data_IF_547946126898
#
_entry.id   IF_547946126898
#
_cell.length_a   1.000
_cell.length_b   1.000
_cell.length_c   1.000
_cell.angle_alpha   90.00
_cell.angle_beta   90.00
_cell.angle_gamma   90.00
#
_symmetry.space_group_name_H-M   'P 1'
#
loop_
_entity.id
_entity.type
_entity.pdbx_description
1 polymer ?
#
# COMPACT_ATOMS: atom_id res chain seq x y z
N UNK A 1 -8.72 -24.78 -16.49
CA UNK A 1 -8.93 -23.09 -15.58
C UNK A 1 -7.72 -22.56 -16.46
N UNK A 2 -7.94 -21.20 -16.96
CA UNK A 2 -7.38 -20.34 -17.20
C UNK A 2 -6.88 -19.35 -16.44
N UNK A 3 -5.11 -19.04 -15.75
CA UNK A 3 -4.92 -17.45 -15.73
C UNK A 3 -4.76 -16.65 -16.73
N UNK A 4 -5.64 -15.44 -16.41
CA UNK A 4 -5.33 -14.11 -17.58
C UNK A 4 -3.94 -14.11 -17.11
N UNK A 5 -2.95 -13.41 -18.46
CA UNK A 5 -2.11 -12.38 -17.97
C UNK A 5 -2.55 -10.92 -18.10
N UNK A 6 -2.00 -10.33 -17.10
CA UNK A 6 -2.82 -9.38 -16.46
C UNK A 6 -2.40 -7.95 -17.77
N UNK A 7 -0.74 -7.95 -18.11
CA UNK A 7 -0.49 -7.00 -18.84
C UNK A 7 -1.06 -6.66 -20.03
N UNK A 8 -1.74 -7.81 -20.26
CA UNK A 8 -2.47 -8.51 -21.84
C UNK A 8 -3.95 -7.70 -21.92
N UNK A 9 -4.39 -7.80 -20.52
CA UNK A 9 -5.58 -7.75 -19.90
C UNK A 9 -5.88 -6.68 -20.01
N UNK A 10 -4.67 -5.61 -19.04
CA UNK A 10 -4.68 -3.91 -18.84
C UNK A 10 -4.64 -3.70 -20.53
N UNK A 11 -4.20 -3.83 -21.09
CA UNK A 11 -3.47 -3.04 -22.41
C UNK A 11 -4.25 -3.14 -22.87
N UNK A 12 -5.52 -4.35 -23.11
CA UNK A 12 -7.01 -4.37 -23.87
C UNK A 12 -7.90 -3.54 -23.25
N UNK A 13 -8.24 -3.74 -21.86
CA UNK A 13 -8.37 -2.38 -21.22
C UNK A 13 -8.22 -1.24 -21.76
N UNK A 14 -7.20 -0.61 -21.93
CA UNK A 14 -6.63 0.99 -22.14
C UNK A 14 -7.54 0.54 -23.53
N UNK A 15 -7.11 0.45 -24.49
CA UNK A 15 -7.58 0.50 -25.89
C UNK A 15 -9.35 0.40 -25.92
N UNK A 16 -10.21 -0.33 -25.34
CA UNK A 16 -11.52 -0.60 -25.60
C UNK A 16 -11.95 0.75 -24.33
N UNK A 17 -11.56 1.41 -23.34
CA UNK A 17 -11.65 2.53 -22.40
C UNK A 17 -11.59 3.23 -23.53
N UNK A 18 -10.64 3.48 -23.81
CA UNK A 18 -10.68 4.80 -24.95
C UNK A 18 -11.74 4.73 -26.12
N UNK A 19 -12.31 3.97 -26.41
CA UNK A 19 -13.73 3.56 -27.61
C UNK A 19 -14.54 3.81 -27.32
N UNK A 20 -14.56 3.78 -25.81
CA UNK A 20 -16.09 4.10 -25.28
C UNK A 20 -16.79 2.18 -25.19
N UNK A 21 -16.06 1.53 -25.55
CA UNK A 21 -16.66 -0.24 -25.20
C UNK A 21 -16.84 -0.48 -24.12
N UNK A 22 -17.43 0.03 -23.39
CA UNK A 22 -17.65 -0.48 -21.79
C UNK A 22 -18.19 -1.20 -21.59
N UNK A 23 -19.17 -2.14 -21.82
CA UNK A 23 -19.83 -3.49 -22.08
C UNK A 23 -18.90 -4.66 -22.47
N UNK A 24 -18.37 -4.45 -23.44
CA UNK A 24 -17.18 -5.36 -23.95
C UNK A 24 -15.83 -5.86 -23.02
N UNK A 25 -16.02 -4.49 -22.84
CA UNK A 25 -14.38 -4.59 -21.74
C UNK A 25 -14.74 -5.01 -20.13
N UNK A 26 -16.29 -4.89 -19.74
CA UNK A 26 -16.43 -5.43 -18.38
C UNK A 26 -16.83 -6.92 -18.68
N UNK A 27 -17.34 -7.35 -19.82
CA UNK A 27 -17.97 -8.48 -19.89
C UNK A 27 -16.04 -9.12 -20.28
N UNK A 28 -15.33 -8.94 -20.63
CA UNK A 28 -13.87 -9.50 -20.60
C UNK A 28 -13.03 -9.32 -19.39
N UNK A 29 -13.23 -8.52 -18.62
CA UNK A 29 -12.90 -8.78 -17.03
C UNK A 29 -13.68 -9.84 -16.63
N UNK A 30 -15.01 -10.28 -16.71
CA UNK A 30 -15.55 -11.01 -15.72
C UNK A 30 -15.16 -12.09 -16.40
N UNK A 31 -15.61 -12.57 -17.73
CA UNK A 31 -14.61 -13.77 -18.16
C UNK A 31 -13.49 -13.89 -17.50
N UNK A 32 -12.36 -13.21 -17.44
CA UNK A 32 -10.94 -13.60 -17.12
C UNK A 32 -11.32 -14.23 -15.62
N UNK A 33 -12.05 -13.19 -14.88
CA UNK A 33 -11.87 -13.94 -13.89
C UNK A 33 -13.00 -14.83 -13.43
N UNK A 34 -13.59 -15.72 -14.62
CA UNK A 34 -13.91 -16.55 -14.34
C UNK A 34 -13.69 -17.88 -13.37
N UNK A 35 -12.35 -18.38 -13.75
CA UNK A 35 -11.67 -19.60 -13.01
C UNK A 35 -10.94 -18.53 -12.15
N UNK A 36 -10.42 -17.36 -11.98
CA UNK A 36 -9.69 -16.81 -11.30
C UNK A 36 -10.32 -16.65 -9.71
N UNK A 37 -11.59 -15.90 -9.81
CA UNK A 37 -12.23 -15.60 -8.83
C UNK A 37 -11.58 -14.11 -7.74
N UNK A 38 -10.93 -13.48 -8.55
CA UNK A 38 -10.42 -12.04 -7.56
C UNK A 38 -11.40 -10.97 -7.35
N UNK A 39 -11.07 -10.62 -5.90
CA UNK A 39 -12.18 -9.57 -5.67
C UNK A 39 -11.83 -8.32 -6.66
N UNK A 40 -10.60 -7.94 -7.00
CA UNK A 40 -10.16 -6.65 -7.70
C UNK A 40 -10.25 -7.05 -9.17
N UNK A 41 -10.51 -8.20 -9.72
CA UNK A 41 -11.19 -7.89 -10.88
C UNK A 41 -12.47 -7.73 -11.26
N UNK A 42 -13.48 -8.36 -10.14
CA UNK A 42 -14.65 -8.11 -9.82
C UNK A 42 -14.70 -6.66 -9.72
N UNK A 43 -13.99 -5.77 -8.69
CA UNK A 43 -14.59 -4.26 -8.60
C UNK A 43 -13.88 -3.71 -9.86
N UNK A 44 -12.99 -4.26 -10.73
CA UNK A 44 -12.69 -3.22 -12.05
C UNK A 44 -13.94 -3.60 -12.85
N UNK A 45 -14.12 -5.24 -13.51
CA UNK A 45 -15.75 -4.83 -14.02
C UNK A 45 -16.87 -4.33 -13.84
N UNK A 46 -17.05 -4.43 -12.14
CA UNK A 46 -17.91 -3.02 -11.73
C UNK A 46 -17.82 -1.47 -12.03
N UNK A 47 -16.18 -1.55 -11.97
CA UNK A 47 -16.25 0.42 -12.73
C UNK A 47 -16.94 0.29 -13.92
N UNK A 48 -16.05 -0.50 -14.79
CA UNK A 48 -17.02 -0.79 -16.31
C UNK A 48 -18.48 -0.45 -16.50
N UNK A 49 -18.60 -1.11 -16.05
CA UNK A 49 -20.35 -1.66 -15.96
C UNK A 49 -21.06 -0.31 -15.44
N UNK A 50 -20.22 0.41 -14.58
CA UNK A 50 -20.62 1.67 -14.09
C UNK A 50 -20.50 2.58 -14.75
N UNK A 51 -19.62 3.06 -15.18
CA UNK A 51 -18.95 4.03 -16.20
C UNK A 51 -20.14 3.34 -17.92
N UNK A 52 -20.24 2.54 -18.18
CA UNK A 52 -21.01 2.10 -19.02
C UNK A 52 -22.64 2.37 -19.06
N UNK A 53 -22.85 2.56 -17.73
CA UNK A 53 -24.44 2.75 -17.41
C UNK A 53 -25.19 1.89 -16.48
N UNK A 54 -24.47 0.26 -16.93
CA UNK A 54 -24.83 -1.00 -16.31
C UNK A 54 -25.05 -1.00 -15.05
N UNK A 55 -25.95 -0.30 -14.23
CA UNK A 55 -25.66 -0.37 -12.31
C UNK A 55 -25.78 -1.51 -11.99
N UNK A 56 -26.95 -2.22 -12.47
CA UNK A 56 -27.63 -3.70 -11.46
C UNK A 56 -25.88 -4.30 -11.82
N UNK A 57 -25.41 -4.66 -13.53
CA UNK A 57 -24.64 -5.62 -13.72
C UNK A 57 -23.37 -4.69 -12.63
N UNK A 58 -23.26 -3.51 -12.48
CA UNK A 58 -22.16 -3.32 -11.55
C UNK A 58 -22.23 -3.43 -9.82
N UNK A 59 -23.45 -3.53 -9.63
CA UNK A 59 -23.80 -4.19 -8.10
C UNK A 59 -23.77 -5.19 -7.85
N UNK A 60 -23.87 -6.23 -9.29
CA UNK A 60 -23.75 -7.72 -8.81
C UNK A 60 -22.53 -7.95 -9.06
N UNK A 61 -21.33 -7.09 -9.36
CA UNK A 61 -20.07 -7.73 -9.81
C UNK A 61 -19.46 -7.15 -7.93
N UNK A 62 -19.82 -5.98 -7.31
CA UNK A 62 -19.43 -5.31 -6.39
C UNK A 62 -19.81 -6.53 -5.28
N UNK A 63 -21.19 -7.05 -5.22
CA UNK A 63 -21.31 -8.26 -4.19
C UNK A 63 -20.62 -9.39 -4.19
N UNK A 64 -20.38 -9.88 -5.77
CA UNK A 64 -19.11 -10.91 -6.02
C UNK A 64 -17.93 -10.43 -5.34
N UNK A 65 -17.23 -9.59 -5.42
CA UNK A 65 -16.49 -8.99 -5.04
C UNK A 65 -16.13 -8.88 -3.32
N UNK A 66 -17.29 -8.77 -2.95
CA UNK A 66 -17.22 -9.05 -1.64
C UNK A 66 -17.25 -10.21 -0.62
N UNK A 67 -17.91 -11.29 -1.79
CA UNK A 67 -18.22 -12.64 -1.71
C UNK A 67 -16.69 -13.48 -1.84
N UNK A 68 -15.68 -12.71 -2.09
CA UNK A 68 -14.18 -13.34 -2.99
C UNK A 68 -13.17 -11.81 -1.53
N UNK A 69 -13.35 -11.62 -0.64
CA UNK A 69 -13.05 -10.84 0.26
C UNK A 69 -12.92 -9.70 0.16
N UNK A 70 -13.03 -8.92 -0.50
CA UNK A 70 -13.57 -7.58 -0.98
C UNK A 70 -14.34 -7.13 0.62
N UNK A 71 -13.30 -5.72 1.41
CA UNK A 71 -13.36 -5.05 2.65
C UNK A 71 -13.74 -3.60 2.75
N UNK A 72 -13.45 -3.24 1.69
CA UNK A 72 -13.26 -1.78 1.43
C UNK A 72 -14.76 -1.54 1.64
N UNK A 73 -15.04 -0.51 3.00
CA UNK A 73 -16.40 -0.09 2.71
C UNK A 73 -16.94 1.16 1.94
N UNK A 74 -15.73 2.03 1.57
CA UNK A 74 -15.76 3.06 1.13
C UNK A 74 -15.47 2.55 -0.65
N UNK A 75 -15.64 1.68 -0.79
CA UNK A 75 -15.63 1.21 -2.81
C UNK A 75 -16.41 2.47 -3.47
N UNK A 76 -17.46 2.67 -3.01
CA UNK A 76 -17.59 3.58 -3.78
C UNK A 76 -17.76 4.57 -4.22
N UNK A 77 -16.83 5.46 -3.44
CA UNK A 77 -16.22 7.20 -2.88
C UNK A 77 -15.12 6.69 -4.42
N UNK A 78 -14.35 5.77 -5.18
CA UNK A 78 -13.98 5.31 -6.28
C UNK A 78 -14.50 5.31 -7.44
N UNK A 79 -16.23 5.27 -7.55
CA UNK A 79 -16.96 5.70 -8.75
C UNK A 79 -17.23 7.22 -8.90
N UNK A 80 -17.61 7.31 -10.17
CA UNK A 80 -17.82 8.43 -10.84
C UNK A 80 -19.22 8.94 -10.60
N UNK A 81 -19.60 10.30 -9.88
CA UNK A 81 -20.90 10.62 -9.02
C UNK A 81 -21.80 10.53 -10.08
N UNK A 82 -22.42 9.81 -9.74
CA UNK A 82 -24.29 9.96 -10.57
C UNK A 82 -25.07 10.86 -10.66
N UNK A 83 -25.86 11.56 -11.60
CA UNK A 83 -26.72 12.54 -11.07
C UNK A 83 -28.37 11.46 -10.27
N UNK A 84 -28.15 10.88 -10.37
CA UNK A 84 -29.92 9.82 -10.45
C UNK A 84 -29.35 9.12 -9.31
N UNK A 85 -29.93 8.67 -8.10
CA UNK A 85 -29.78 7.96 -7.04
C UNK A 85 -29.83 6.72 -7.23
N UNK A 86 -28.80 6.04 -6.22
CA UNK A 86 -29.33 4.36 -6.96
C UNK A 86 -30.25 4.02 -6.07
N UNK A 87 -30.92 2.85 -6.84
CA UNK A 87 -32.22 2.57 -6.71
C UNK A 87 -32.56 1.54 -6.61
N UNK A 88 -32.68 0.39 -5.90
CA UNK A 88 -33.29 -1.14 -6.42
C UNK A 88 -32.59 -1.93 -5.10
N UNK A 89 -33.35 -2.71 -4.58
CA UNK A 89 -32.96 -4.00 -3.58
C UNK A 89 -31.51 -4.29 -4.18
N UNK A 90 -30.79 -4.30 -4.92
CA UNK A 90 -29.69 -4.94 -5.24
C UNK A 90 -28.55 -3.48 -4.77
N UNK A 91 -29.11 -2.64 -4.90
CA UNK A 91 -27.76 -1.65 -4.05
C UNK A 91 -28.32 -1.63 -2.39
N UNK A 92 -29.69 -1.56 -2.07
CA UNK A 92 -29.41 -1.27 -1.09
C UNK A 92 -28.79 -2.49 0.02
N UNK A 93 -29.26 -3.75 -0.77
CA UNK A 93 -28.15 -5.28 0.19
C UNK A 93 -26.47 -4.65 0.04
N UNK A 94 -26.28 -3.98 -1.11
CA UNK A 94 -25.08 -3.46 -1.38
C UNK A 94 -24.62 -2.66 -0.10
N UNK A 95 -25.37 -1.79 0.27
CA UNK A 95 -25.12 -0.75 1.55
C UNK A 95 -25.07 -1.60 2.61
N UNK A 96 -26.02 -2.88 2.98
CA UNK A 96 -26.21 -2.95 4.11
C UNK A 96 -24.74 -4.08 3.82
N UNK A 97 -24.04 -4.38 3.42
CA UNK A 97 -23.02 -5.34 3.23
C UNK A 97 -22.09 -4.35 3.66
N UNK A 98 -22.04 -3.39 2.90
CA UNK A 98 -20.53 -2.54 3.11
C UNK A 98 -20.81 -1.66 4.63
N UNK A 99 -21.89 -1.58 5.15
CA UNK A 99 -21.94 -0.83 6.39
C UNK A 99 -22.08 -2.03 7.43
N UNK A 100 -22.05 -3.24 7.46
CA UNK A 100 -21.47 -4.51 8.18
C UNK A 100 -19.87 -4.39 8.21
N UNK A 101 -19.15 -4.04 6.65
CA UNK A 101 -17.52 -4.51 6.52
C UNK A 101 -17.32 -3.17 7.46
N UNK A 102 -17.80 -1.56 7.18
CA UNK A 102 -17.09 -0.58 8.03
C UNK A 102 -17.69 -0.68 9.36
N UNK A 103 -18.49 -1.66 10.06
CA UNK A 103 -18.67 -1.95 11.41
C UNK A 103 -17.83 -3.27 12.06
N UNK A 104 -17.56 -3.71 11.03
CA UNK A 104 -16.49 -4.89 11.68
C UNK A 104 -15.08 -4.45 11.80
N UNK A 105 -14.05 -3.55 10.57
CA UNK A 105 -13.22 -3.03 10.54
C UNK A 105 -12.87 -1.66 11.77
N UNK A 106 -13.77 -1.39 12.41
CA UNK A 106 -13.83 -0.75 14.12
C UNK A 106 -13.14 -1.61 14.86
N UNK A 107 -13.37 -3.04 14.61
CA UNK A 107 -13.57 -3.86 15.86
C UNK A 107 -12.05 -4.62 15.93
N UNK A 108 -10.85 -4.15 16.59
CA UNK A 108 -9.65 -4.79 16.99
C UNK A 108 -9.65 -6.03 17.21
N UNK A 109 -10.80 -6.86 17.80
CA UNK A 109 -10.72 -7.95 17.30
C UNK A 109 -11.00 -9.00 16.47
N UNK A 110 -11.39 -8.22 15.33
CA UNK A 110 -11.63 -8.38 13.40
C UNK A 110 -10.23 -7.99 13.21
N UNK A 111 -8.78 -7.59 13.52
CA UNK A 111 -8.26 -7.89 12.98
C UNK A 111 -7.26 -8.80 12.83
N UNK A 112 -6.55 -9.03 11.71
CA UNK A 112 -6.03 -10.35 11.55
C UNK A 112 -4.97 -9.87 10.55
N UNK A 113 -3.47 -10.42 11.03
CA UNK A 113 -2.66 -10.77 10.26
C UNK A 113 -2.41 -12.27 9.62
N UNK A 114 -2.70 -12.19 8.71
CA UNK A 114 -2.70 -14.06 8.00
C UNK A 114 -1.59 -14.12 7.20
N UNK A 115 -0.89 -15.76 7.31
CA UNK A 115 0.15 -15.72 6.59
C UNK A 115 0.19 -17.13 5.91
N UNK A 116 -1.25 -17.39 6.01
CA UNK A 116 -1.33 -19.01 5.32
C UNK A 116 -1.35 -18.94 4.32
N UNK A 117 -0.75 -17.86 3.08
CA UNK A 117 -0.36 -17.94 1.80
C UNK A 117 0.89 -18.38 1.62
N UNK A 118 1.73 -17.98 2.67
CA UNK A 118 3.18 -18.55 2.73
C UNK A 118 3.03 -20.01 3.37
N UNK A 119 2.30 -20.47 4.04
CA UNK A 119 2.48 -22.35 4.22
C UNK A 119 2.28 -22.76 3.50
N UNK A 120 1.15 -22.43 2.76
CA UNK A 120 0.18 -23.47 1.58
C UNK A 120 2.06 -22.84 0.33
N UNK A 121 2.59 -21.90 -0.13
CA UNK A 121 2.93 -21.61 -0.85
C UNK A 121 4.40 -22.79 -1.19
N UNK A 122 5.14 -23.45 0.10
CA UNK A 122 6.24 -23.73 0.57
C UNK A 122 6.05 -25.46 -0.61
N UNK A 123 4.77 -26.15 -0.39
CA UNK A 123 5.36 -27.48 -0.45
C UNK A 123 4.98 -27.32 -2.24
N UNK A 124 4.04 -25.94 -2.99
CA UNK A 124 4.09 -25.93 -4.42
C UNK A 124 5.61 -25.44 -5.07
N UNK A 125 6.36 -24.64 -3.91
CA UNK A 125 7.91 -24.30 -4.77
C UNK A 125 8.52 -25.73 -4.76
N UNK A 126 8.18 -26.51 -3.46
CA UNK A 126 9.59 -27.39 -3.45
C UNK A 126 9.38 -27.97 -4.86
N UNK A 127 7.60 -28.41 -4.51
CA UNK A 127 7.92 -29.48 -6.15
C UNK A 127 8.28 -28.60 -7.40
N UNK A 128 8.16 -27.16 -7.29
CA UNK A 128 8.73 -26.85 -8.81
C UNK A 128 10.23 -26.60 -8.47
N UNK A 129 10.90 -26.93 -7.89
CA UNK A 129 12.22 -26.86 -8.02
C UNK A 129 13.23 -27.81 -7.79
N UNK A 130 11.80 -29.31 -7.87
CA UNK A 130 12.53 -30.57 -7.93
C UNK A 130 12.55 -30.77 -9.33
N UNK A 131 11.27 -30.42 -10.38
CA UNK A 131 11.30 -30.48 -11.47
C UNK A 131 10.68 -29.22 -12.23
N UNK A 132 11.55 -28.31 -12.20
CA UNK A 132 12.04 -27.25 -13.23
C UNK A 132 10.42 -27.33 -14.40
N UNK A 133 10.34 -28.72 -15.22
CA UNK A 133 9.76 -28.41 -16.35
C UNK A 133 8.00 -28.70 -15.81
N UNK A 134 8.11 -28.91 -14.80
CA UNK A 134 6.35 -28.81 -13.95
C UNK A 134 6.36 -27.23 -13.52
N UNK A 135 7.09 -26.48 -13.32
CA UNK A 135 6.83 -25.33 -12.56
C UNK A 135 6.16 -24.39 -12.81
N UNK A 136 5.58 -24.05 -13.74
CA UNK A 136 4.18 -23.48 -14.13
C UNK A 136 2.90 -23.89 -13.82
N UNK A 137 3.47 -25.33 -13.49
CA UNK A 137 2.12 -25.87 -13.01
C UNK A 137 1.87 -25.67 -11.87
N UNK A 138 2.49 -26.37 -11.03
CA UNK A 138 2.89 -25.97 -9.61
C UNK A 138 2.39 -24.10 -9.12
N UNK A 139 3.27 -23.47 -9.81
CA UNK A 139 2.82 -21.83 -9.59
C UNK A 139 1.33 -21.68 -9.80
N UNK A 140 1.17 -22.27 -11.44
CA UNK A 140 -0.61 -21.90 -11.52
C UNK A 140 -1.88 -22.55 -10.60
N UNK A 141 -1.20 -23.96 -10.05
CA UNK A 141 -2.31 -24.48 -8.62
C UNK A 141 -2.28 -24.14 -7.42
N UNK A 142 -1.24 -22.99 -7.15
CA UNK A 142 -0.75 -22.93 -6.17
C UNK A 142 -1.86 -21.16 -6.26
N UNK A 143 -1.65 -20.35 -7.26
CA UNK A 143 -2.79 -19.58 -7.11
C UNK A 143 -3.95 -20.11 -7.37
N UNK A 144 -5.03 -20.92 -8.40
CA UNK A 144 -5.92 -21.29 -8.35
C UNK A 144 -6.58 -21.61 -6.78
N UNK A 145 -5.42 -22.62 -6.43
CA UNK A 145 -6.34 -23.27 -5.07
C UNK A 145 -6.16 -22.96 -3.73
N UNK A 146 -5.11 -21.84 -3.79
CA UNK A 146 -4.31 -21.66 -2.60
C UNK A 146 -5.55 -20.46 -2.09
N UNK A 147 -5.29 -19.52 -0.75
CA UNK A 147 -5.94 -19.11 0.15
C UNK A 147 -5.95 -17.56 -0.97
N UNK A 148 -8.05 -17.07 -1.24
CA UNK A 148 -8.36 -16.14 -1.45
C UNK A 148 -7.62 -14.98 -2.06
N UNK A 149 -6.23 -14.53 -0.72
CA UNK A 149 -5.69 -13.21 -0.99
C UNK A 149 -4.19 -13.59 -2.71
N UNK A 150 -4.61 -14.79 -2.64
CA UNK A 150 -3.40 -15.13 -3.58
C UNK A 150 -3.32 -14.54 -5.05
N UNK A 151 -5.17 -14.40 -5.12
CA UNK A 151 -5.68 -14.71 -6.55
C UNK A 151 -5.79 -13.07 -6.85
N UNK A 152 -5.87 -12.41 -5.35
CA UNK A 152 -5.62 -10.36 -5.74
C UNK A 152 -3.97 -9.91 -5.71
N UNK A 153 -3.39 -11.04 -5.73
CA UNK A 153 -2.15 -10.44 -5.49
C UNK A 153 -1.93 -10.99 -6.52
N UNK A 154 -2.07 -12.17 -7.40
CA UNK A 154 -1.94 -12.26 -8.72
C UNK A 154 -2.45 -11.25 -9.39
N UNK A 155 -3.16 -10.63 -9.40
CA UNK A 155 -3.86 -9.24 -10.12
C UNK A 155 -3.26 -8.30 -10.14
N UNK A 156 -2.33 -7.79 -9.01
CA UNK A 156 -1.93 -6.42 -8.28
C UNK A 156 -0.32 -6.57 -8.60
N UNK A 157 0.07 -7.84 -8.76
CA UNK A 157 1.68 -7.82 -8.50
C UNK A 157 2.25 -8.75 -9.74
N UNK A 158 1.75 -10.31 -9.10
CA UNK A 158 2.49 -11.14 -9.89
C UNK A 158 2.16 -11.22 -11.31
N UNK A 159 1.19 -10.69 -12.27
CA UNK A 159 0.84 -10.09 -13.63
C UNK A 159 0.59 -11.46 -14.27
N UNK A 160 1.24 -12.51 -14.23
CA UNK A 160 1.41 -13.40 -14.82
C UNK A 160 2.35 -15.02 -14.55
N UNK A 161 2.18 -16.12 -14.88
CA UNK A 161 2.87 -17.05 -14.35
C UNK A 161 4.47 -17.16 -14.67
N UNK A 162 4.59 -16.59 -16.12
CA UNK A 162 6.07 -16.59 -16.14
C UNK A 162 6.41 -15.78 -15.54
N UNK A 163 6.37 -13.89 -15.16
CA UNK A 163 6.44 -13.77 -14.09
C UNK A 163 7.17 -14.20 -12.53
N UNK A 164 6.71 -14.86 -12.40
CA UNK A 164 6.41 -15.13 -11.30
C UNK A 164 7.69 -16.73 -11.29
N UNK A 165 7.31 -17.75 -12.38
CA UNK A 165 8.47 -18.34 -13.15
C UNK A 165 9.78 -17.46 -13.15
N UNK A 166 10.06 -16.34 -13.75
CA UNK A 166 10.97 -15.90 -13.79
C UNK A 166 11.31 -14.99 -12.90
N UNK A 167 10.89 -15.07 -11.95
CA UNK A 167 11.48 -14.79 -10.60
C UNK A 167 11.76 -15.40 -9.56
N UNK A 168 11.12 -16.72 -9.15
CA UNK A 168 11.25 -17.34 -8.35
C UNK A 168 11.88 -18.67 -8.51
N UNK A 169 11.66 -19.21 -9.89
CA UNK A 169 12.64 -20.44 -10.08
C UNK A 169 13.70 -20.59 -10.76
N UNK A 170 13.84 -19.09 -11.74
CA UNK A 170 15.01 -19.10 -12.88
C UNK A 170 15.82 -17.95 -12.11
N UNK A 171 15.45 -16.87 -11.65
CA UNK A 171 16.37 -15.52 -10.76
C UNK A 171 17.01 -15.90 -9.52
N UNK A 172 16.19 -16.19 -8.46
CA UNK A 172 16.18 -16.09 -7.41
C UNK A 172 15.79 -17.78 -6.27
N UNK A 173 15.86 -18.81 -7.37
CA UNK A 173 15.40 -19.61 -6.42
C UNK A 173 16.34 -20.09 -5.22
N UNK A 174 17.51 -20.49 -4.52
CA UNK A 174 18.42 -20.05 -3.67
C UNK A 174 17.51 -19.24 -2.64
N UNK A 175 17.53 -17.95 -2.96
CA UNK A 175 16.70 -17.34 -1.88
C UNK A 175 15.39 -17.91 -1.74
N UNK A 176 14.68 -18.03 -2.77
CA UNK A 176 13.44 -18.61 -2.27
C UNK A 176 13.41 -19.73 -1.15
N UNK A 177 14.35 -20.47 -1.18
CA UNK A 177 14.39 -22.05 -0.63
C UNK A 177 14.99 -21.51 1.11
N UNK A 178 15.96 -20.63 0.83
CA UNK A 178 16.20 -19.51 2.43
C UNK A 178 15.22 -19.12 2.74
N UNK A 179 14.29 -17.85 1.79
CA UNK A 179 13.30 -17.71 2.82
C UNK A 179 12.02 -18.07 3.56
N UNK A 180 12.00 -19.91 3.39
CA UNK A 180 11.41 -20.95 3.50
C UNK A 180 11.25 -20.10 5.38
N UNK A 181 12.96 -20.68 5.70
CA UNK A 181 13.36 -20.94 6.83
C UNK A 181 13.31 -19.50 7.93
N UNK A 182 12.76 -18.16 7.34
CA UNK A 182 12.60 -17.32 8.11
C UNK A 182 10.96 -17.50 8.48
N UNK A 183 10.13 -17.51 7.80
CA UNK A 183 8.35 -17.88 7.82
C UNK A 183 8.69 -18.73 8.92
N UNK A 184 9.46 -18.92 9.90
CA UNK A 184 9.10 -19.94 11.17
C UNK A 184 7.47 -19.68 11.96
N UNK A 185 7.19 -20.07 12.28
CA UNK A 185 6.01 -19.97 13.57
C UNK A 185 6.48 -19.19 15.18
N UNK A 186 7.12 -19.23 15.51
CA UNK A 186 7.69 -18.32 16.88
C UNK A 186 7.87 -16.78 16.23
N UNK A 187 9.04 -16.78 15.09
CA UNK A 187 8.66 -15.31 14.46
C UNK A 187 7.95 -14.64 14.03
N UNK A 188 6.81 -15.38 13.61
CA UNK A 188 5.25 -15.27 13.07
C UNK A 188 4.86 -14.94 14.11
N UNK A 189 4.76 -15.54 15.35
CA UNK A 189 3.72 -15.05 16.21
C UNK A 189 4.09 -13.51 16.78
N UNK A 190 5.64 -13.44 17.03
CA UNK A 190 6.09 -12.30 17.66
C UNK A 190 5.83 -11.17 16.84
N UNK A 191 5.74 -11.16 15.80
CA UNK A 191 5.18 -10.31 14.65
C UNK A 191 3.88 -9.74 14.76
N UNK A 192 2.97 -11.18 15.07
CA UNK A 192 1.83 -10.36 15.06
C UNK A 192 1.32 -9.99 16.99
N UNK A 193 2.20 -10.54 17.51
CA UNK A 193 2.30 -9.61 19.09
C UNK A 193 2.48 -8.48 18.99
N UNK A 194 3.21 -8.43 18.26
CA UNK A 194 3.95 -6.88 18.40
C UNK A 194 2.44 -5.93 17.07
N UNK A 195 2.39 -6.36 16.21
CA UNK A 195 1.81 -5.33 15.32
C UNK A 195 0.24 -5.50 16.40
N UNK A 196 -0.17 -6.25 16.96
CA UNK A 196 -1.76 -5.97 17.33
C UNK A 196 -1.54 -5.12 18.95
N UNK A 197 -0.55 -5.29 19.82
CA UNK A 197 0.34 -4.46 20.59
C UNK A 197 0.02 -3.02 19.95
N UNK A 198 0.59 -2.55 18.98
CA UNK A 198 0.61 -1.20 18.57
C UNK A 198 -0.80 -0.78 18.51
N UNK A 199 -1.45 -1.67 17.52
CA UNK A 199 -2.94 -1.30 17.10
C UNK A 199 -3.64 -1.08 18.40
N UNK A 200 -3.68 -1.98 19.42
CA UNK A 200 -4.42 -1.47 20.35
C UNK A 200 -3.76 -0.11 21.43
N UNK A 201 -2.51 0.09 21.32
CA UNK A 201 -2.12 1.77 21.40
C UNK A 201 -3.15 2.92 20.79
N UNK A 202 -3.03 2.22 19.58
CA UNK A 202 -3.21 3.23 18.31
C UNK A 202 -4.67 3.20 18.56
N UNK A 203 -5.93 2.43 18.36
CA UNK A 203 -6.65 2.38 19.51
C UNK A 203 -7.45 3.69 20.47
N UNK A 204 -6.26 3.43 21.36
CA UNK A 204 -6.45 3.98 22.31
C UNK A 204 -6.05 5.59 21.87
N UNK A 205 -5.30 6.07 21.42
CA UNK A 205 -5.32 7.12 21.04
C UNK A 205 -6.24 7.85 19.94
N UNK A 206 -6.84 7.26 18.60
CA UNK A 206 -7.59 7.61 17.92
C UNK A 206 -8.76 6.60 17.87
N UNK A 207 -9.89 7.04 18.15
CA UNK A 207 -11.11 5.90 18.76
C UNK A 207 -11.46 5.89 17.20
N UNK A 208 -11.48 6.75 16.46
CA UNK A 208 -12.10 6.30 15.15
C UNK A 208 -10.85 5.26 14.33
N UNK A 209 -10.01 4.53 14.89
CA UNK A 209 -9.77 3.46 13.68
C UNK A 209 -10.22 2.73 13.23
N UNK A 210 -9.30 2.11 11.94
CA UNK A 210 -9.82 1.27 11.25
C UNK A 210 -8.88 0.00 11.66
N UNK A 211 -9.43 -1.23 11.45
CA UNK A 211 -8.33 -2.42 11.09
C UNK A 211 -8.27 -3.05 10.38
N UNK A 212 -7.79 -3.05 8.95
CA UNK A 212 -8.07 -3.96 7.30
C UNK A 212 -7.13 -5.29 8.00
N UNK A 213 -7.54 -5.98 7.28
CA UNK A 213 -6.94 -7.30 7.43
C UNK A 213 -5.42 -7.12 6.44
N UNK A 214 -4.37 -7.83 7.07
CA UNK A 214 -3.08 -7.66 6.88
C UNK A 214 -2.86 -9.14 6.26
N UNK A 215 -2.25 -8.96 4.80
CA UNK A 215 -2.34 -10.60 4.12
C UNK A 215 -0.48 -10.49 4.02
N UNK A 216 0.43 -11.58 4.48
CA UNK A 216 2.27 -11.85 3.92
C UNK A 216 1.62 -13.05 2.97
N UNK A 217 2.20 -12.59 1.84
CA UNK A 217 2.35 -13.50 0.78
C UNK A 217 3.50 -13.60 -0.16
N UNK A 218 3.75 -14.76 -0.56
CA UNK A 218 4.86 -14.95 -1.68
C UNK A 218 5.30 -13.62 -2.06
N UNK A 219 5.79 -12.78 -2.82
CA UNK A 219 5.95 -12.35 -3.59
C UNK A 219 6.66 -12.86 -4.56
N UNK A 220 7.43 -11.63 -5.60
CA UNK A 220 8.54 -11.85 -6.99
C UNK A 220 9.34 -10.66 -6.87
N UNK A 221 9.76 -10.14 -5.52
CA UNK A 221 10.64 -9.46 -5.02
C UNK A 221 10.65 -7.98 -5.99
N UNK A 222 9.29 -7.24 -6.20
CA UNK A 222 8.67 -6.49 -6.47
C UNK A 222 8.05 -4.95 -5.54
N UNK A 223 7.52 -5.96 -4.67
CA UNK A 223 6.73 -4.69 -3.45
C UNK A 223 7.12 -5.42 -1.82
N UNK A 224 7.17 -4.48 -1.48
CA UNK A 224 7.24 -4.79 0.26
C UNK A 224 5.98 -4.30 0.70
N UNK A 225 4.66 -3.34 -0.09
CA UNK A 225 3.48 -3.52 0.64
C UNK A 225 2.71 -2.99 -0.29
N UNK A 226 1.31 -3.34 -0.63
CA UNK A 226 0.09 -2.73 -1.37
C UNK A 226 -1.06 -2.68 -0.70
N UNK A 227 -1.72 -1.75 -0.65
CA UNK A 227 -3.36 -1.64 -0.61
C UNK A 227 -4.02 -2.33 -1.72
N UNK A 228 -5.45 -2.74 -0.99
CA UNK A 228 -5.84 -3.83 -2.28
C UNK A 228 -7.00 -3.15 -1.75
N UNK A 229 -8.44 -3.61 -2.58
CA UNK A 229 -9.77 -4.01 -1.66
C UNK A 229 -10.51 -4.92 -0.64
N UNK A 230 -9.05 -5.47 -1.05
CA UNK A 230 -8.95 -6.92 0.09
C UNK A 230 -8.86 -6.35 1.74
N UNK A 231 -7.52 -5.31 1.31
CA UNK A 231 -7.17 -5.18 2.76
C UNK A 231 -5.25 -4.70 2.50
N UNK A 232 -4.62 -5.16 3.28
CA UNK A 232 -3.10 -5.07 2.76
C UNK A 232 -2.54 -5.99 2.79
N UNK A 233 -1.61 -6.09 1.81
CA UNK A 233 -0.44 -6.70 1.10
C UNK A 233 1.06 -6.68 1.46
N UNK A 234 1.57 -7.71 1.94
CA UNK A 234 2.68 -7.66 2.28
C UNK A 234 3.56 -8.77 1.57
N UNK A 235 4.71 -8.26 0.67
CA UNK A 235 5.24 -9.62 -0.28
C UNK A 235 6.70 -9.82 0.54
N UNK A 236 5.83 -11.11 1.05
CA UNK A 236 6.90 -11.78 2.59
C UNK A 236 8.47 -11.82 2.14
N UNK A 237 8.82 -11.87 0.73
CA UNK A 237 9.73 -12.31 0.10
C UNK A 237 10.87 -10.83 -0.02
N UNK A 238 10.45 -10.01 0.33
CA UNK A 238 10.87 -8.31 0.90
C UNK A 238 11.51 -8.28 1.84
N UNK A 239 11.25 -9.56 3.06
CA UNK A 239 11.79 -9.90 4.07
C UNK A 239 12.67 -10.67 4.88
N UNK A 240 13.76 -10.81 4.02
CA UNK A 240 14.89 -12.27 4.40
C UNK A 240 16.33 -11.70 4.74
N UNK A 241 16.20 -10.06 5.51
CA UNK A 241 17.97 -10.03 4.95
C UNK A 241 18.32 -10.56 6.50
N UNK A 242 19.44 -10.91 6.22
CA UNK A 242 19.88 -11.22 7.43
C UNK A 242 21.50 -11.84 6.52
N UNK A 243 22.64 -11.70 7.81
CA UNK A 243 23.63 -12.77 7.65
C UNK A 243 24.17 -13.91 6.68
N UNK A 244 23.18 -14.76 6.53
CA UNK A 244 22.78 -15.91 5.87
C UNK A 244 21.83 -15.68 4.49
N UNK A 245 21.75 -14.88 4.24
CA UNK A 245 20.93 -14.69 3.16
C UNK A 245 21.81 -14.37 1.74
N UNK A 246 21.27 -15.73 0.64
CA UNK A 246 21.83 -15.82 -0.22
C UNK A 246 21.64 -15.16 -1.07
N UNK A 247 23.00 -13.81 -1.45
CA UNK A 247 23.31 -12.59 -2.13
C UNK A 247 23.23 -12.73 -3.86
N UNK A 248 24.05 -13.80 -4.29
CA UNK A 248 24.82 -14.24 -5.45
C UNK A 248 23.36 -14.16 -6.68
N UNK A 249 22.00 -14.44 -6.28
CA UNK A 249 20.87 -14.55 -7.16
C UNK A 249 20.44 -12.97 -7.54
N UNK A 250 20.60 -12.57 -6.72
CA UNK A 250 20.27 -11.11 -6.26
C UNK A 250 20.52 -9.64 -6.95
N UNK A 251 19.56 -8.99 -7.95
CA UNK A 251 20.29 -8.10 -8.17
C UNK A 251 21.32 -6.76 -6.76
N UNK A 252 21.42 -5.81 -7.19
CA UNK A 252 22.30 -4.80 -6.53
C UNK A 252 20.97 -4.16 -5.66
N UNK A 253 19.93 -3.98 -6.40
CA UNK A 253 18.91 -2.95 -5.48
C UNK A 253 18.18 -3.80 -4.81
N UNK A 254 17.55 -5.16 -5.41
CA UNK A 254 17.14 -6.41 -4.42
C UNK A 254 17.55 -6.65 -3.11
N UNK A 255 18.86 -6.86 -2.80
CA UNK A 255 19.85 -6.67 -1.90
C UNK A 255 19.66 -5.42 -1.06
N UNK A 256 19.70 -4.13 -1.75
CA UNK A 256 19.63 -3.32 -1.05
C UNK A 256 17.96 -2.65 -0.27
N UNK A 257 16.81 -3.51 -1.09
CA UNK A 257 15.49 -3.32 -1.23
C UNK A 257 14.44 -4.39 0.05
N UNK A 258 15.76 -5.69 0.31
CA UNK A 258 15.36 -6.43 0.98
C UNK A 258 15.71 -6.21 2.45
N UNK A 259 14.60 -5.83 3.63
CA UNK A 259 14.66 -5.79 4.68
C UNK A 259 14.76 -6.92 5.55
N UNK A 260 15.26 -6.58 6.92
CA UNK A 260 14.79 -7.56 8.02
C UNK A 260 14.04 -8.20 8.46
N UNK A 261 13.61 -9.12 8.96
CA UNK A 261 12.43 -9.81 9.13
C UNK A 261 11.87 -8.95 10.44
N UNK A 262 12.66 -8.64 11.12
CA UNK A 262 12.40 -7.69 12.28
C UNK A 262 11.94 -6.45 12.15
N UNK A 263 11.74 -5.83 11.06
CA UNK A 263 11.43 -4.55 10.28
C UNK A 263 9.84 -4.59 9.95
N UNK A 264 9.39 -5.91 9.69
CA UNK A 264 8.12 -6.34 9.33
C UNK A 264 6.77 -5.65 10.15
N UNK A 265 7.08 -5.67 11.92
CA UNK A 265 6.31 -4.76 12.32
C UNK A 265 5.64 -3.55 12.09
N UNK A 266 7.11 -2.81 11.99
CA UNK A 266 7.66 -1.24 11.94
C UNK A 266 6.32 -0.91 10.26
N UNK A 267 7.03 -1.49 9.28
CA UNK A 267 6.59 -1.40 8.08
C UNK A 267 4.99 -1.85 8.11
N UNK A 268 4.50 -2.95 8.38
CA UNK A 268 2.97 -2.96 8.64
C UNK A 268 1.97 -1.96 9.30
N UNK A 269 2.60 -1.90 10.60
CA UNK A 269 2.14 -0.10 11.19
C UNK A 269 2.12 0.88 10.08
N UNK A 270 3.30 1.14 9.61
CA UNK A 270 3.23 2.65 8.52
C UNK A 270 1.88 2.37 7.51
N UNK A 271 2.11 1.13 6.92
CA UNK A 271 1.17 1.03 5.56
C UNK A 271 -0.66 1.05 6.58
N UNK A 272 -0.89 0.43 7.49
CA UNK A 272 -1.67 0.44 8.08
C UNK A 272 -2.67 1.90 8.55
N UNK A 273 -1.49 2.85 8.69
CA UNK A 273 -1.87 4.51 8.69
C UNK A 273 -2.30 4.67 7.67
N UNK A 274 -1.91 4.72 6.42
CA UNK A 274 -2.55 4.94 5.03
C UNK A 274 -3.92 4.81 5.06
N UNK A 275 -4.25 3.57 5.54
CA UNK A 275 -6.01 3.52 5.74
C UNK A 275 -6.56 4.30 6.93
N UNK A 276 -5.98 5.05 7.50
CA UNK A 276 -6.38 5.83 8.65
C UNK A 276 -6.66 7.40 8.18
N UNK A 277 -5.72 7.94 6.78
CA UNK A 277 -5.80 9.17 6.26
C UNK A 277 -7.09 9.10 5.60
N UNK A 278 -7.45 10.46 5.64
CA UNK A 278 -8.71 10.96 5.03
C UNK A 278 -8.86 12.53 4.63
N UNK A 279 -7.52 12.78 3.91
CA UNK A 279 -7.92 14.36 3.60
C UNK A 279 -8.60 14.78 2.19
N UNK A 280 -9.15 15.96 2.83
CA UNK A 280 -9.78 16.93 2.11
C UNK A 280 -9.57 17.97 1.49
N UNK A 281 -7.96 17.87 1.17
CA UNK A 281 -7.15 18.83 0.67
C UNK A 281 -7.15 19.06 -0.97
N UNK A 282 -7.88 19.91 -0.84
CA UNK A 282 -8.22 19.63 -2.69
C UNK A 282 -7.23 20.48 -3.46
N UNK A 283 -6.43 21.87 -2.52
CA UNK A 283 -5.91 22.32 -3.07
C UNK A 283 -4.04 22.18 -3.20
N UNK A 284 -3.96 21.45 -2.54
CA UNK A 284 -2.36 20.74 -2.37
C UNK A 284 -2.21 19.26 -2.54
N UNK A 285 -2.83 18.77 -3.10
CA UNK A 285 -3.44 17.20 -2.94
C UNK A 285 -2.10 16.75 -4.07
N UNK A 286 -1.36 17.30 -4.75
CA UNK A 286 -0.54 16.61 -5.75
C UNK A 286 0.54 17.56 -5.85
N UNK A 287 0.71 18.38 -4.78
CA UNK A 287 2.29 18.76 -4.13
C UNK A 287 2.95 17.94 -3.67
N UNK A 288 4.30 18.16 -3.31
CA UNK A 288 5.40 17.28 -2.69
C UNK A 288 5.06 17.96 -0.81
N UNK A 289 4.73 18.65 -0.60
CA UNK A 289 3.49 19.09 0.34
C UNK A 289 3.52 17.93 1.02
N UNK A 290 1.80 17.55 -0.07
CA UNK A 290 1.11 16.43 0.56
C UNK A 290 1.44 15.24 0.95
N UNK A 291 2.46 14.90 -0.37
CA UNK A 291 3.62 13.83 -0.23
C UNK A 291 3.90 13.51 0.87
N UNK A 292 4.93 14.31 1.44
CA UNK A 292 5.56 14.38 2.53
C UNK A 292 5.49 14.27 4.08
N UNK A 293 3.87 14.94 3.85
CA UNK A 293 2.90 14.93 5.02
C UNK A 293 2.46 13.48 5.20
N UNK A 294 2.07 12.73 3.96
CA UNK A 294 1.38 11.15 3.68
C UNK A 294 1.92 11.07 4.44
N UNK A 295 3.21 10.22 3.74
CA UNK A 295 4.54 9.32 4.41
C UNK A 295 4.78 9.43 5.83
N UNK A 296 5.18 11.10 6.18
CA UNK A 296 5.82 11.65 7.07
C UNK A 296 4.94 11.12 8.36
N UNK A 297 3.31 11.39 8.00
CA UNK A 297 2.28 10.81 9.32
C UNK A 297 2.52 9.20 9.57
N UNK A 298 2.45 8.62 8.76
CA UNK A 298 2.58 7.29 8.88
C UNK A 298 3.72 6.76 9.80
N UNK A 299 4.77 7.50 9.44
CA UNK A 299 6.21 7.61 10.40
C UNK A 299 6.18 8.07 11.50
N UNK A 300 5.53 8.62 11.86
CA UNK A 300 5.40 9.50 13.04
C UNK A 300 4.25 8.69 14.06
N UNK A 301 3.68 7.74 13.47
CA UNK A 301 2.36 6.92 13.98
C UNK A 301 2.98 5.81 14.25
N UNK A 302 4.58 5.38 13.80
CA UNK A 302 4.73 4.13 13.95
C UNK A 302 5.30 4.53 14.85
N UNK A 303 6.04 5.33 15.12
CA UNK A 303 6.63 5.93 16.81
C UNK A 303 5.38 6.71 17.68
N UNK A 304 4.36 6.66 17.49
CA UNK A 304 3.91 6.53 18.87
C UNK A 304 2.91 5.31 19.26
N UNK A 305 2.77 4.44 18.33
CA UNK A 305 1.88 3.15 18.78
C UNK A 305 3.06 2.45 18.56
N UNK A 306 4.25 2.32 18.57
CA UNK A 306 5.53 1.36 18.88
C UNK A 306 5.81 1.76 20.06
N UNK A 307 6.25 3.13 20.02
CA UNK A 307 7.30 3.03 21.69
C UNK A 307 9.18 3.06 20.36
N UNK A 308 9.09 2.92 19.14
CA UNK A 308 10.31 2.63 18.45
C UNK A 308 10.68 4.22 17.73
N UNK A 309 11.38 5.12 18.22
CA UNK A 309 11.81 6.29 17.36
C UNK A 309 12.41 6.34 16.23
N UNK A 310 12.10 6.85 15.17
CA UNK A 310 12.48 6.79 13.96
C UNK A 310 14.35 7.01 14.07
N UNK A 311 15.17 5.97 13.82
CA UNK A 311 16.64 6.05 13.13
C UNK A 311 16.77 5.48 12.43
N UNK A 312 17.65 5.90 11.47
CA UNK A 312 17.62 5.84 10.01
C UNK A 312 19.09 6.40 9.35
N UNK A 313 19.44 6.85 8.23
CA UNK A 313 20.48 7.54 7.51
C UNK A 313 20.49 8.70 7.41
N UNK A 314 18.73 9.07 7.21
CA UNK A 314 18.29 10.43 6.89
C UNK A 314 18.40 11.39 8.06
N UNK A 315 18.04 10.47 9.29
CA UNK A 315 18.51 11.42 10.84
C UNK A 315 19.70 11.58 10.76
N UNK A 316 20.50 11.25 10.32
CA UNK A 316 22.07 10.91 10.77
C UNK A 316 22.24 11.86 9.72
N UNK A 317 22.09 12.19 8.36
CA UNK A 317 22.17 12.88 7.66
C UNK A 317 22.15 14.36 7.85
N UNK A 318 20.82 14.34 8.43
CA UNK A 318 20.17 15.83 8.49
C UNK A 318 21.04 16.61 10.26
N UNK A 319 21.33 15.53 11.08
CA UNK A 319 22.41 15.85 12.29
C UNK A 319 23.60 17.19 11.99
N UNK A 320 24.15 17.00 10.91
CA UNK A 320 25.04 18.02 10.18
C UNK A 320 24.86 19.44 9.84
N UNK A 321 24.59 20.42 10.58
CA UNK A 321 23.88 21.25 10.39
C UNK A 321 24.19 22.30 9.12
N UNK A 322 25.07 21.78 8.26
CA UNK A 322 25.30 22.59 6.65
C UNK A 322 24.08 21.37 5.58
N UNK A 323 24.26 20.24 6.00
CA UNK A 323 23.27 19.52 5.30
C UNK A 323 21.97 19.92 5.81
N UNK A 324 21.42 20.43 7.09
CA UNK A 324 20.16 20.38 6.69
C UNK A 324 19.91 21.90 6.68
N UNK A 325 20.84 22.84 6.78
CA UNK A 325 20.09 24.02 6.28
C UNK A 325 20.03 24.27 4.59
N UNK A 326 20.89 23.56 3.76
CA UNK A 326 20.56 23.29 2.43
C UNK A 326 19.57 22.85 1.92
N UNK A 327 19.28 21.61 2.31
CA UNK A 327 18.15 20.72 2.02
C UNK A 327 16.93 21.46 3.12
N UNK A 328 16.47 21.75 3.33
CA UNK A 328 15.60 22.59 3.76
C UNK A 328 15.24 23.84 3.09
N UNK A 329 16.53 24.44 2.89
CA UNK A 329 16.25 26.04 1.77
C UNK A 329 15.36 25.21 -0.31
N UNK A 330 16.16 23.95 0.23
CA UNK A 330 15.62 23.25 -1.39
C UNK A 330 13.92 22.58 -1.05
N UNK A 331 13.93 22.20 0.01
CA UNK A 331 12.49 21.76 0.29
C UNK A 331 11.90 22.91 0.10
N UNK A 332 11.72 24.04 0.75
CA UNK A 332 10.98 25.23 1.12
C UNK A 332 10.69 25.64 -1.05
N UNK A 333 12.02 25.67 -1.45
CA UNK A 333 11.39 26.07 -3.03
C UNK A 333 10.61 25.09 -3.31
N UNK A 334 10.91 24.00 -3.55
CA UNK A 334 9.62 22.70 -4.39
C UNK A 334 8.45 22.35 -3.55
N UNK A 335 8.40 23.09 -2.31
CA UNK A 335 7.36 22.23 -1.73
C UNK A 335 6.03 22.16 -2.04
N UNK A 336 5.18 23.44 -2.98
CA UNK A 336 3.92 23.15 -3.35
C UNK A 336 4.24 22.74 -4.98
N UNK A 337 5.40 22.41 -5.45
CA UNK A 337 5.40 21.71 -6.94
C UNK A 337 5.02 20.19 -6.87
N UNK A 338 4.63 20.09 -7.54
CA UNK A 338 3.91 18.73 -8.06
C UNK A 338 5.11 17.67 -8.25
N UNK A 339 6.72 17.59 -8.80
CA UNK A 339 7.49 16.65 -8.53
C UNK A 339 8.15 16.19 -7.39
N UNK A 340 7.72 15.29 -7.01
CA UNK A 340 8.00 14.67 -5.86
C UNK A 340 9.58 13.87 -5.85
N UNK A 341 10.37 13.21 -7.15
CA UNK A 341 10.96 12.27 -7.43
C UNK A 341 12.03 12.65 -7.11
N UNK A 342 12.46 13.89 -6.07
CA UNK A 342 13.66 13.73 -5.65
C UNK A 342 13.75 14.25 -4.26
N UNK A 343 12.31 13.59 -3.74
CA UNK A 343 12.21 13.49 -2.51
C UNK A 343 11.51 12.31 -2.10
N UNK A 344 10.96 11.57 -2.59
CA UNK A 344 10.71 10.22 -2.19
C UNK A 344 10.66 9.27 -3.12
N UNK A 345 10.29 8.03 -3.00
CA UNK A 345 10.74 6.90 -4.17
C UNK A 345 11.66 6.71 -5.22
N UNK A 346 12.69 7.18 -4.80
CA UNK A 346 13.85 7.70 -5.69
C UNK A 346 15.13 6.70 -5.43
N UNK A 347 15.12 5.87 -4.74
CA UNK A 347 15.74 4.22 -4.09
C UNK A 347 17.41 4.90 -4.29
N UNK A 348 17.66 6.03 -3.94
CA UNK A 348 19.31 6.55 -4.16
C UNK A 348 19.45 6.76 -5.41
N UNK A 349 18.96 6.93 -6.11
CA UNK A 349 18.90 7.93 -8.12
C UNK A 349 19.94 9.34 -8.12
N UNK A 350 19.70 9.48 -6.09
CA UNK A 350 20.34 10.86 -6.11
C UNK A 350 21.52 11.11 -5.17
N UNK A 351 22.95 11.76 -5.95
CA UNK A 351 23.78 10.97 -5.54
C UNK A 351 24.48 12.19 -4.43
N UNK A 352 24.01 13.53 -3.81
CA UNK A 352 24.30 14.37 -3.10
C UNK A 352 23.47 13.89 -1.79
N UNK A 353 22.76 13.00 -1.57
CA UNK A 353 21.99 13.08 0.25
C UNK A 353 21.48 11.84 -0.16
N UNK A 354 21.00 10.84 0.87
CA UNK A 354 20.52 9.65 1.05
C UNK A 354 19.10 9.88 0.21
N UNK A 355 18.53 8.47 -0.24
CA UNK A 355 17.60 8.00 -0.66
C UNK A 355 16.33 8.19 0.03
N UNK A 356 14.97 8.70 -0.21
CA UNK A 356 13.57 9.01 0.34
C UNK A 356 13.62 9.83 1.16
N UNK A 357 14.75 10.67 1.12
CA UNK A 357 14.53 11.94 2.48
C UNK A 357 13.10 12.67 2.80
N UNK A 358 12.27 12.89 1.95
CA UNK A 358 11.14 13.41 1.99
C UNK A 358 10.16 12.84 3.32
N UNK A 359 10.55 11.47 3.36
CA UNK A 359 9.41 10.16 4.19
C UNK A 359 10.26 11.41 5.97
N UNK A 360 11.37 11.46 6.12
CA UNK A 360 12.35 11.84 7.03
C UNK A 360 12.15 13.49 7.16
N UNK A 361 11.57 14.16 6.55
CA UNK A 361 11.13 15.54 6.49
C UNK A 361 9.43 15.46 6.86
N UNK A 362 9.09 15.20 6.27
CA UNK A 362 7.87 14.85 6.26
C UNK A 362 7.40 14.37 8.33
N UNK A 363 8.11 13.45 8.58
CA UNK A 363 8.24 12.86 10.02
C UNK A 363 8.43 13.93 10.94
N UNK A 364 9.71 14.71 10.76
CA UNK A 364 10.09 15.82 11.39
C UNK A 364 8.84 16.76 11.50
N UNK A 365 8.29 17.08 10.51
CA UNK A 365 6.76 18.42 10.28
C UNK A 365 5.61 18.00 11.63
N UNK A 366 5.27 16.65 11.05
CA UNK A 366 4.91 15.71 12.13
C UNK A 366 5.21 15.77 13.33
N UNK A 367 5.98 15.22 13.79
CA UNK A 367 6.17 15.46 15.65
C UNK A 367 6.36 16.72 15.71
N UNK A 368 7.28 17.81 14.94
CA UNK A 368 6.73 18.59 15.75
C UNK A 368 5.64 19.48 15.87
N UNK A 369 4.68 19.10 14.94
CA UNK A 369 3.30 19.88 15.12
C UNK A 369 2.60 19.09 16.29
N UNK A 370 2.55 17.74 16.31
CA UNK A 370 2.00 16.38 17.31
C UNK A 370 3.03 17.61 18.58
N UNK A 371 4.17 17.79 18.82
CA UNK A 371 4.45 18.41 19.69
C UNK A 371 4.03 19.41 20.55
N UNK A 372 4.10 20.67 19.84
CA UNK A 372 3.58 21.59 20.12
C UNK A 372 2.29 21.87 20.27
N UNK A 373 0.99 21.04 19.96
CA UNK A 373 -0.61 20.34 19.77
C UNK A 373 -0.63 20.40 21.62
N UNK A 374 -1.78 21.21 21.64
CA UNK A 374 -2.13 21.31 23.35
C UNK A 374 -2.86 19.87 23.73
N UNK A 375 -3.42 19.98 22.84
CA UNK A 375 -4.40 18.26 22.96
C UNK A 375 -3.51 17.29 22.15
N UNK A 376 -3.50 15.94 22.52
CA UNK A 376 -2.58 15.48 21.88
C UNK A 376 -3.58 14.13 20.74
N UNK A 377 -5.08 14.03 21.44
CA UNK A 377 -5.64 13.61 20.63
C UNK A 377 -6.05 14.20 19.43
N UNK A 378 -6.49 15.56 19.76
CA UNK A 378 -6.51 16.40 18.59
C UNK A 378 -5.84 16.54 17.53
N UNK A 379 -4.59 16.50 17.94
CA UNK A 379 -3.22 16.63 16.80
C UNK A 379 -3.03 15.41 16.34
N UNK A 380 -3.27 14.05 16.57
CA UNK A 380 -3.56 13.07 16.11
C UNK A 380 -4.99 13.08 15.19
N UNK A 381 -6.23 13.32 15.72
CA UNK A 381 -7.17 13.41 14.81
C UNK A 381 -6.77 14.66 13.61
N UNK A 382 -5.98 15.58 13.75
CA UNK A 382 -6.15 16.23 12.89
C UNK A 382 -4.63 16.03 11.75
N UNK A 383 -3.95 15.30 12.14
CA UNK A 383 -2.91 14.68 11.59
C UNK A 383 -3.12 13.34 10.53
N UNK A 384 -4.47 12.75 10.94
CA UNK A 384 -5.01 11.90 10.13
C UNK A 384 -5.96 12.07 9.19
N UNK A 385 -6.65 13.45 9.22
CA UNK A 385 -7.81 14.24 8.79
C UNK A 385 -8.24 15.18 8.40
N UNK A 386 -6.84 15.86 7.87
CA UNK A 386 -6.46 17.12 7.89
C UNK A 386 -7.48 17.72 6.14
N UNK A 387 -8.06 18.69 6.56
CA UNK A 387 -8.80 19.82 5.12
C UNK A 387 -7.99 20.39 4.61
N UNK A 388 -6.93 21.09 5.79
CA UNK A 388 -5.64 22.20 4.89
C UNK A 388 -4.51 21.63 5.87
N UNK A 389 -3.94 21.08 4.66
CA UNK A 389 -1.94 20.48 4.70
C UNK A 389 -1.20 21.42 5.25
N UNK A 390 -1.53 22.28 4.83
CA UNK A 390 -0.59 23.81 5.25
C UNK A 390 -0.44 23.88 6.69
N UNK A 391 -2.05 23.98 7.46
CA UNK A 391 -1.77 23.99 9.06
C UNK A 391 -1.30 23.16 9.80
N UNK A 392 -0.75 21.86 9.33
CA UNK A 392 0.29 21.11 9.99
C UNK A 392 2.10 21.67 9.62
N UNK A 393 1.93 22.42 8.62
CA UNK A 393 2.99 23.19 8.46
C UNK A 393 3.40 24.24 9.24
N UNK A 394 2.13 25.21 9.03
CA UNK A 394 2.19 26.12 10.13
C UNK A 394 2.30 26.18 11.44
N UNK A 395 1.57 25.41 11.82
CA UNK A 395 1.75 25.38 13.56
C UNK A 395 2.47 24.05 13.78
N UNK A 396 3.65 24.04 12.87
CA UNK A 396 4.98 23.43 13.74
C UNK A 396 6.00 24.14 13.43
N UNK A 397 7.23 23.97 14.31
CA UNK A 397 8.59 24.24 14.30
C UNK A 397 9.69 24.81 12.80
N UNK A 398 8.64 24.51 11.99
CA UNK A 398 9.13 24.38 10.19
C UNK A 398 8.27 25.17 9.70
N UNK A 399 7.38 26.49 10.36
CA UNK A 399 6.75 26.80 9.48
C UNK A 399 7.02 28.04 8.36
N UNK A 400 8.56 28.03 8.85
CA UNK A 400 9.14 29.07 7.57
C UNK A 400 9.41 28.57 6.54
N UNK A 401 8.95 26.98 5.86
CA UNK A 401 9.24 26.46 4.96
C UNK A 401 8.09 26.86 3.74
N UNK A 402 6.77 27.16 4.68
CA UNK A 402 5.85 27.86 3.95
C UNK A 402 5.33 28.72 3.14
N UNK A 403 6.26 29.71 4.09
CA UNK A 403 6.90 31.12 3.86
C UNK A 403 7.79 31.00 3.16
N UNK A 404 8.42 30.89 2.98
CA UNK A 404 9.54 30.58 1.56
C UNK A 404 9.20 30.26 0.35
N UNK A 405 8.33 28.96 0.27
CA UNK A 405 7.64 28.23 -1.18
C UNK A 405 6.51 29.64 -1.44
N UNK A 406 5.88 30.38 -0.46
CA UNK A 406 5.23 31.53 -1.08
C UNK A 406 5.68 32.60 -1.78
N UNK A 407 6.72 32.51 -0.88
CA UNK A 407 7.73 34.22 -1.60
C UNK A 407 8.57 33.57 -2.92
N UNK A 408 8.53 32.23 -3.13
CA UNK A 408 9.39 31.88 -4.20
C UNK A 408 8.28 31.94 -5.63
N UNK A 409 6.99 31.50 -5.24
CA UNK A 409 5.96 31.71 -6.27
C UNK A 409 5.64 32.68 -6.35
N UNK A 410 5.33 33.88 -5.83
CA UNK A 410 5.34 35.14 -5.85
C UNK A 410 6.27 36.12 -6.74
N UNK A 411 7.47 35.62 -6.57
CA UNK A 411 8.56 36.52 -7.65
C UNK A 411 8.45 35.46 -8.86
N UNK A 412 8.42 34.38 -9.00
CA UNK A 412 8.07 33.40 -10.53
C UNK A 412 7.09 34.03 -11.28
N UNK A 413 5.71 34.61 -10.70
CA UNK A 413 4.47 34.94 -11.36
C UNK A 413 4.71 36.66 -11.97
N UNK A 414 6.13 37.23 -11.73
CA UNK A 414 6.20 38.86 -11.86
C UNK A 414 7.65 38.76 -12.90
N UNK A 415 8.01 37.33 -13.52
CA UNK A 415 8.85 37.41 -14.38
C UNK A 415 8.26 37.00 -15.79
#
# INVERSE_FOLDING_TARGET
MRLPNMERLFNFYGEKQASGAFKILADSLKNANEDLQSSELFVQAAYVYWEGGETDSAAAMLHKAIDNGMSNPRILDKFPRRKDPLEGAGWDALQDRLDSIAGELKELSHFELRTEAMDVFWPYLNRALEDTSQARVQLKTFILTGPPEVRDFYVVRYGSIDQMYGQIINAAPEYYRYLQGQFNPDSVDLVKETIVGSMTRFRDIYPQAVFPKVYIVPGILNSGGTATEMGMFLGGDMYGKSPEMPTRELTEWQKDAIMNFSDLPRLTIHELMHFQQNYQDEEYRETLLSAIIHEGVCDFMVELCSGEILDNDNLEFLSNAENKKWVFEELAAELLEEDTSKWLYNGGSIEDRPADLGYTMGYLITKSYYEQHPDKKQAVYDLLNANDLTEIVKNSSYAYLLEDAKAGKSKSLTL
#
